data_IF_459225393049
#
_entry.id   IF_459225393049
#
_cell.length_a   1.000
_cell.length_b   1.000
_cell.length_c   1.000
_cell.angle_alpha   90.00
_cell.angle_beta   90.00
_cell.angle_gamma   90.00
#
_symmetry.space_group_name_H-M   'P 1'
#
loop_
_entity.id
_entity.type
_entity.pdbx_description
1 polymer ?
#
# COMPACT_ATOMS: atom_id res chain seq x y z
N UNK A 1 -23.43 -6.73 -8.75
CA UNK A 1 -23.23 -6.41 -7.88
C UNK A 1 -22.64 -4.75 -7.69
N UNK A 2 -23.51 -3.80 -7.58
CA UNK A 2 -23.03 -2.48 -7.64
C UNK A 2 -22.19 -2.42 -6.39
N UNK A 3 -20.83 -2.12 -7.26
CA UNK A 3 -19.51 -1.56 -7.29
C UNK A 3 -19.89 -0.23 -6.14
N UNK A 4 -19.51 -0.26 -5.02
CA UNK A 4 -19.77 1.21 -4.56
C UNK A 4 -18.34 1.70 -5.06
N UNK A 5 -18.56 3.13 -5.53
CA UNK A 5 -17.17 3.71 -5.94
C UNK A 5 -16.12 3.88 -4.83
N UNK A 6 -15.05 4.10 -4.78
CA UNK A 6 -14.24 3.99 -3.77
C UNK A 6 -14.02 5.69 -3.20
N UNK A 7 -14.43 5.94 -1.64
CA UNK A 7 -14.23 7.28 -1.34
C UNK A 7 -13.13 7.87 -1.77
N UNK A 8 -12.64 9.05 -2.41
CA UNK A 8 -11.83 9.97 -3.21
C UNK A 8 -11.90 11.09 -1.98
N UNK A 9 -10.46 11.24 -1.59
CA UNK A 9 -9.41 12.21 -0.64
C UNK A 9 -9.00 13.36 -0.83
N UNK A 10 -8.29 14.30 -1.02
CA UNK A 10 -7.33 15.10 -1.98
C UNK A 10 -5.73 14.18 -1.29
N UNK A 11 -5.80 13.76 0.31
CA UNK A 11 -4.51 13.24 0.06
C UNK A 11 -4.57 12.34 1.26
N UNK A 12 -3.61 10.49 0.76
CA UNK A 12 -3.53 9.69 2.24
C UNK A 12 -2.49 9.85 2.00
N UNK A 13 -1.99 9.66 3.62
CA UNK A 13 -0.55 9.09 4.39
C UNK A 13 -0.79 7.74 4.62
N UNK A 14 0.16 7.04 4.48
CA UNK A 14 0.72 5.81 5.17
C UNK A 14 1.59 5.60 5.49
N UNK A 15 2.10 4.83 6.26
CA UNK A 15 2.74 4.51 7.26
C UNK A 15 3.19 3.17 7.98
N UNK A 16 4.14 2.86 8.61
CA UNK A 16 4.67 1.56 9.45
C UNK A 16 4.25 0.21 9.00
N UNK A 17 3.95 0.29 7.30
CA UNK A 17 3.45 -0.83 6.88
C UNK A 17 4.01 -2.31 6.87
N UNK A 18 5.57 -2.15 7.05
CA UNK A 18 6.57 -3.12 7.26
C UNK A 18 6.41 -4.44 6.06
N UNK A 19 6.01 -4.14 4.80
CA UNK A 19 6.45 -5.47 4.12
C UNK A 19 7.88 -6.39 3.99
N UNK A 20 7.23 -7.17 4.07
CA UNK A 20 8.78 -8.53 4.62
C UNK A 20 8.43 -8.81 6.08
N UNK A 21 8.28 -8.41 7.10
CA UNK A 21 7.66 -8.71 8.26
C UNK A 21 6.45 -9.69 8.21
N UNK A 22 6.16 -10.27 8.89
CA UNK A 22 5.28 -11.55 9.02
C UNK A 22 4.20 -11.03 9.67
N UNK A 23 4.70 -9.45 10.40
CA UNK A 23 3.31 -8.79 11.48
C UNK A 23 3.00 -7.99 10.44
N UNK A 24 3.24 -8.15 9.54
CA UNK A 24 2.54 -7.07 8.31
C UNK A 24 1.45 -7.46 7.96
N UNK A 25 0.25 -6.30 8.29
CA UNK A 25 -1.16 -6.42 8.11
C UNK A 25 -1.65 -6.25 6.63
N UNK A 26 -0.81 -6.84 5.72
CA UNK A 26 -1.25 -6.35 3.96
C UNK A 26 -2.37 -6.09 3.56
N UNK A 27 -3.24 -7.17 3.88
CA UNK A 27 -4.70 -7.58 3.67
C UNK A 27 -5.59 -6.99 3.82
N UNK A 28 -5.75 -6.38 5.51
CA UNK A 28 -6.55 -4.85 5.82
C UNK A 28 -5.46 -3.67 5.30
N UNK A 29 -4.40 -3.54 4.55
CA UNK A 29 -4.44 -2.15 3.48
C UNK A 29 -5.12 -2.52 2.32
N UNK A 30 -4.63 -3.72 1.67
CA UNK A 30 -5.18 -4.15 0.00
C UNK A 30 -6.84 -3.46 0.09
N UNK A 31 -7.62 -3.84 0.95
CA UNK A 31 -8.73 -4.10 1.40
C UNK A 31 -9.22 -2.59 1.76
N UNK A 32 -8.60 -1.74 2.47
CA UNK A 32 -8.10 0.08 2.68
C UNK A 32 -8.24 0.41 1.07
N UNK A 33 -7.26 -0.32 0.84
CA UNK A 33 -7.19 0.62 -0.80
C UNK A 33 -7.99 0.07 -1.86
N UNK A 34 -9.30 -0.73 -1.37
CA UNK A 34 -10.05 -1.11 -2.43
C UNK A 34 -11.15 -0.01 -2.30
N UNK A 35 -11.78 0.13 -0.78
CA UNK A 35 -12.69 1.18 -0.60
C UNK A 35 -12.24 2.82 -0.81
N UNK A 36 -10.76 3.11 -1.22
CA UNK A 36 -10.35 4.45 -0.77
C UNK A 36 -9.08 4.89 -1.39
N UNK A 37 -9.45 5.99 -2.18
CA UNK A 37 -8.49 6.64 -3.46
C UNK A 37 -8.04 8.03 -2.89
N UNK A 38 -7.25 8.55 -3.08
CA UNK A 38 -6.65 9.92 -3.59
C UNK A 38 -5.96 10.29 -4.30
N UNK A 39 -5.74 11.72 -4.60
CA UNK A 39 -4.90 12.12 -5.59
C UNK A 39 -3.91 12.43 -5.56
N UNK A 40 -3.18 12.36 -4.03
CA UNK A 40 -1.54 12.60 -3.65
C UNK A 40 -1.84 11.31 -2.67
N UNK A 41 -0.70 10.45 -2.82
CA UNK A 41 -0.18 9.46 -1.49
C UNK A 41 0.90 9.35 -1.34
N UNK A 42 1.23 9.65 0.28
CA UNK A 42 2.19 9.81 1.17
C UNK A 42 2.20 8.54 1.72
N UNK A 43 4.01 7.93 1.28
CA UNK A 43 4.49 6.86 1.76
C UNK A 43 5.14 7.49 2.82
N UNK A 44 4.79 7.03 4.37
CA UNK A 44 5.61 7.92 5.06
C UNK A 44 6.38 6.83 5.79
N UNK A 45 7.86 6.54 5.31
CA UNK A 45 8.80 6.13 6.46
C UNK A 45 7.93 3.92 6.37
N UNK A 46 9.24 3.26 6.49
CA UNK A 46 8.59 2.05 6.85
C UNK A 46 7.68 1.33 6.26
N UNK A 47 8.03 1.51 5.02
CA UNK A 47 6.81 0.56 4.00
C UNK A 47 7.43 -0.81 3.49
N UNK A 48 8.43 -0.94 3.78
CA UNK A 48 9.15 -2.14 3.26
C UNK A 48 10.24 -2.24 4.52
N UNK A 49 10.14 -3.38 5.00
CA UNK A 49 11.46 -3.73 5.93
C UNK A 49 12.74 -5.02 5.36
N UNK A 50 13.38 -3.87 4.21
CA UNK A 50 14.38 -4.25 3.65
C UNK A 50 15.43 -4.80 4.61
N UNK A 51 15.31 -4.48 6.00
CA UNK A 51 16.19 -5.32 6.77
C UNK A 51 16.09 -6.99 7.01
N UNK A 52 14.90 -7.04 7.08
CA UNK A 52 14.31 -8.30 7.97
C UNK A 52 14.49 -9.05 5.98
N UNK A 53 14.15 -8.58 5.03
CA UNK A 53 14.17 -9.20 3.60
C UNK A 53 15.58 -9.89 3.68
N UNK A 54 16.97 -8.97 4.17
CA UNK A 54 18.44 -9.52 4.08
C UNK A 54 18.39 -10.80 4.74
N UNK A 55 17.35 -10.85 5.73
CA UNK A 55 18.07 -11.80 6.64
C UNK A 55 17.38 -13.04 7.00
N UNK A 56 15.77 -12.99 6.29
CA UNK A 56 15.14 -13.80 6.06
C UNK A 56 14.03 -14.08 4.51
N UNK A 57 14.42 -13.92 3.72
CA UNK A 57 13.24 -13.71 2.41
C UNK A 57 11.61 -14.55 3.00
N UNK A 58 10.99 -13.26 2.99
CA UNK A 58 9.73 -13.51 3.85
C UNK A 58 8.67 -11.99 2.88
N UNK A 59 7.94 -12.20 1.73
CA UNK A 59 7.36 -11.95 0.78
C UNK A 59 6.30 -12.76 0.29
N UNK A 60 5.28 -12.78 1.29
CA UNK A 60 3.75 -13.48 0.71
C UNK A 60 3.16 -12.44 -0.86
N UNK A 61 2.42 -13.26 -1.07
CA UNK A 61 1.62 -12.65 -2.53
C UNK A 61 1.18 -11.03 -2.36
N UNK A 62 0.15 -11.31 -0.69
CA UNK A 62 -0.56 -9.80 -0.51
C UNK A 62 0.47 -8.51 -0.12
N UNK A 63 2.06 -8.92 -0.01
CA UNK A 63 2.70 -7.56 -0.42
C UNK A 63 3.10 -7.17 -1.73
N UNK A 64 3.05 -8.39 -2.52
CA UNK A 64 2.85 -7.93 -3.67
C UNK A 64 1.63 -7.20 -4.14
N UNK A 65 0.60 -7.86 -3.62
CA UNK A 65 -1.25 -7.21 -4.28
C UNK A 65 -0.62 -5.48 -3.53
N UNK A 66 -0.19 -4.87 -2.54
CA UNK A 66 -0.34 -3.97 -1.86
C UNK A 66 0.84 -2.89 -2.94
N UNK A 67 1.88 -3.32 -3.46
CA UNK A 67 2.56 -2.82 -4.54
C UNK A 67 1.82 -2.58 -5.90
N UNK A 68 1.16 -3.55 -6.29
CA UNK A 68 0.52 -3.45 -7.50
C UNK A 68 -0.67 -2.55 -7.07
N UNK A 69 -2.01 -2.48 -6.37
CA UNK A 69 -2.33 -1.53 -5.79
C UNK A 69 -1.71 -0.11 -5.75
N UNK A 70 -0.81 0.30 -4.96
CA UNK A 70 -0.14 1.49 -5.35
C UNK A 70 0.05 1.92 -6.63
N UNK A 71 0.77 1.31 -7.20
CA UNK A 71 1.44 0.87 -8.53
C UNK A 71 -0.08 1.55 -9.67
N UNK A 72 -1.06 1.10 -9.57
CA UNK A 72 -2.30 1.22 -10.48
C UNK A 72 -2.72 2.57 -9.92
N UNK A 73 -2.93 2.38 -8.87
CA UNK A 73 -3.46 4.11 -8.46
C UNK A 73 -2.59 5.18 -9.06
N UNK A 74 -1.46 5.36 -9.28
CA UNK A 74 -0.34 5.93 -9.51
C UNK A 74 -0.74 6.00 -11.16
N UNK A 75 -0.69 4.72 -12.24
CA UNK A 75 -1.15 4.51 -13.99
C UNK A 75 -2.58 5.26 -13.83
N UNK A 76 -3.44 5.52 -12.90
CA UNK A 76 -4.42 6.30 -12.43
C UNK A 76 -4.76 7.48 -12.66
N UNK A 77 -3.20 8.41 -12.09
CA UNK A 77 -2.99 9.53 -12.23
C UNK A 77 -2.87 10.17 -10.61
N UNK A 78 -2.90 9.27 -9.42
CA UNK A 78 -2.57 9.46 -8.53
C UNK A 78 -1.03 10.19 -8.33
N UNK A 79 -0.63 10.87 -7.71
CA UNK A 79 1.13 11.09 -7.33
C UNK A 79 1.22 10.23 -5.56
N UNK A 80 2.06 9.51 -5.92
CA UNK A 80 2.47 8.62 -5.09
C UNK A 80 3.96 8.85 -4.78
N UNK A 81 4.20 9.68 -3.48
CA UNK A 81 5.70 10.37 -2.97
C UNK A 81 5.85 9.57 -1.51
N UNK A 82 7.11 8.84 -1.33
CA UNK A 82 8.36 8.56 -0.40
C UNK A 82 8.80 9.26 0.10
N UNK A 83 8.48 9.66 1.63
CA UNK A 83 8.98 10.39 2.56
C UNK A 83 9.78 9.57 3.85
#
# INVERSE_FOLDING_TARGET
MSGQEPRTFRSMFISDVHLGSKAAKAEFLIDFLRYHDADIIYLVGDIVDGWRLRRSWHWPQSHNDVVQKLLRKARKGASITYI
#
